data_IF_357932590340
#
_entry.id   IF_357932590340
#
_cell.length_a   1.000
_cell.length_b   1.000
_cell.length_c   1.000
_cell.angle_alpha   90.00
_cell.angle_beta   90.00
_cell.angle_gamma   90.00
#
_symmetry.space_group_name_H-M   'P 1'
#
loop_
_entity.id
_entity.type
_entity.pdbx_description
1 polymer ?
#
# COMPACT_ATOMS: atom_id res chain seq x y z
N UNK A 1 -52.24 -20.43 4.37
CA UNK A 1 -53.03 -19.25 4.52
C UNK A 1 -52.92 -18.44 3.04
N UNK A 2 -53.84 -18.03 1.69
CA UNK A 2 -53.94 -17.58 0.82
C UNK A 2 -54.10 -16.23 0.97
N UNK A 3 -53.33 -15.13 0.31
CA UNK A 3 -53.90 -13.56 -0.01
C UNK A 3 -52.76 -13.33 -1.25
N UNK A 4 -53.01 -13.81 -2.77
CA UNK A 4 -53.51 -12.87 -3.18
C UNK A 4 -52.65 -11.67 -3.69
N UNK A 5 -52.15 -11.31 -5.07
CA UNK A 5 -52.22 -9.71 -5.37
C UNK A 5 -52.47 -9.55 -6.53
N UNK A 6 -53.06 -8.15 -7.11
CA UNK A 6 -53.88 -8.45 -8.11
C UNK A 6 -53.08 -8.53 -10.02
N UNK A 7 -53.49 -8.75 -10.77
CA UNK A 7 -53.17 -8.10 -11.91
C UNK A 7 -53.78 -7.63 -12.67
N UNK A 8 -53.08 -5.91 -13.38
CA UNK A 8 -53.49 -5.76 -14.12
C UNK A 8 -52.78 -5.04 -15.83
N UNK A 9 -53.18 -5.61 -16.50
CA UNK A 9 -52.55 -5.45 -17.46
C UNK A 9 -53.11 -4.53 -19.13
N UNK A 10 -52.23 -3.86 -19.82
CA UNK A 10 -52.85 -3.48 -21.15
C UNK A 10 -51.61 -3.35 -22.40
N UNK A 11 -52.65 -3.73 -23.24
CA UNK A 11 -51.60 -4.06 -24.59
C UNK A 11 -51.63 -2.89 -24.88
N UNK A 12 -50.48 -2.58 -26.01
CA UNK A 12 -50.47 -2.08 -27.30
C UNK A 12 -48.84 -2.41 -28.37
N UNK A 13 -49.41 -3.02 -29.76
CA UNK A 13 -48.47 -3.49 -30.44
C UNK A 13 -48.89 -2.81 -31.56
N UNK A 14 -48.03 -3.07 -32.71
CA UNK A 14 -47.47 -3.09 -34.27
C UNK A 14 -47.67 -1.08 -35.12
N UNK A 15 -47.24 -1.04 -35.97
CA UNK A 15 -47.26 -0.39 -36.76
C UNK A 15 -46.59 0.98 -36.95
N UNK A 16 -45.35 1.09 -37.76
CA UNK A 16 -44.86 0.95 -39.57
C UNK A 16 -45.27 1.80 -40.34
N UNK A 17 -43.73 1.81 -41.27
CA UNK A 17 -43.21 2.59 -42.71
C UNK A 17 -43.19 4.44 -42.66
N UNK A 18 -41.13 4.07 -43.18
CA UNK A 18 -40.69 4.31 -44.49
C UNK A 18 -40.66 5.26 -45.45
N UNK A 19 -40.03 6.18 -45.28
CA UNK A 19 -39.71 6.74 -46.80
C UNK A 19 -37.97 6.43 -47.36
N UNK A 20 -38.10 6.55 -48.60
CA UNK A 20 -37.46 6.15 -49.18
C UNK A 20 -35.76 6.69 -50.11
N UNK A 21 -34.76 6.17 -50.31
CA UNK A 21 -34.02 6.23 -51.53
C UNK A 21 -32.68 7.65 -51.49
N UNK A 22 -31.70 6.89 -52.07
CA UNK A 22 -30.68 7.32 -52.69
C UNK A 22 -28.94 7.56 -52.33
N UNK A 23 -28.18 8.11 -52.39
CA UNK A 23 -27.62 7.52 -54.08
C UNK A 23 -25.87 7.20 -53.42
N UNK A 24 -25.13 6.47 -54.64
CA UNK A 24 -23.91 6.22 -54.90
C UNK A 24 -22.84 7.03 -54.05
N UNK A 25 -21.63 5.54 -53.99
CA UNK A 25 -20.18 5.52 -53.76
C UNK A 25 -19.54 7.05 -54.54
N UNK A 26 -18.85 8.05 -54.10
CA UNK A 26 -17.45 7.57 -54.42
C UNK A 26 -16.15 7.48 -53.21
N UNK A 27 -15.00 6.47 -53.79
CA UNK A 27 -13.67 6.93 -53.61
C UNK A 27 -13.03 6.87 -52.30
N UNK A 28 -12.27 6.22 -52.20
CA UNK A 28 -11.05 5.75 -51.46
C UNK A 28 -10.14 6.47 -50.96
N UNK A 29 -10.07 7.72 -49.52
CA UNK A 29 -8.92 8.14 -49.47
C UNK A 29 -8.68 7.16 -48.06
N UNK A 30 -7.25 6.84 -48.42
CA UNK A 30 -6.36 6.32 -47.16
C UNK A 30 -5.75 7.60 -46.33
N UNK A 31 -6.43 7.19 -45.36
CA UNK A 31 -5.53 8.25 -43.99
C UNK A 31 -4.68 6.91 -43.02
N UNK A 32 -3.48 7.67 -43.55
CA UNK A 32 -2.09 6.39 -42.65
C UNK A 32 -1.95 7.47 -41.15
N UNK A 33 -1.91 6.36 -40.59
CA UNK A 33 -0.79 7.20 -39.15
C UNK A 33 -1.49 8.11 -38.35
N UNK A 34 -2.85 7.65 -37.22
CA UNK A 34 -3.48 8.71 -36.45
C UNK A 34 -2.41 7.87 -35.12
N UNK A 35 -0.97 8.12 -34.83
CA UNK A 35 -0.61 8.24 -33.72
C UNK A 35 -1.20 8.55 -32.71
N UNK A 36 -2.40 7.88 -31.61
CA UNK A 36 -2.13 8.04 -30.35
C UNK A 36 -1.32 8.81 -29.78
N UNK A 37 -1.39 10.20 -29.55
CA UNK A 37 -1.10 11.27 -28.58
C UNK A 37 -1.59 10.57 -27.34
N UNK A 38 -0.79 10.17 -26.49
CA UNK A 38 -0.90 10.14 -24.95
C UNK A 38 -1.14 11.94 -24.62
N UNK A 39 -2.26 12.32 -24.32
CA UNK A 39 -3.03 13.57 -23.67
C UNK A 39 -1.71 14.05 -22.88
N UNK A 40 -1.27 15.54 -22.84
CA UNK A 40 0.02 16.14 -22.04
C UNK A 40 -0.55 15.96 -20.83
N UNK A 41 -1.81 15.80 -20.52
CA UNK A 41 -2.19 16.04 -19.12
C UNK A 41 -2.64 14.88 -18.25
N UNK A 42 -2.68 13.62 -19.07
CA UNK A 42 -3.18 12.32 -17.93
C UNK A 42 -1.40 12.00 -17.44
N UNK A 43 -1.90 11.36 -16.24
CA UNK A 43 -0.72 10.61 -15.42
C UNK A 43 -0.37 9.50 -16.14
N UNK A 44 0.44 9.49 -15.37
CA UNK A 44 1.35 8.09 -16.00
C UNK A 44 2.57 7.64 -14.89
N UNK A 45 2.94 6.52 -14.34
CA UNK A 45 3.79 6.00 -13.61
C UNK A 45 5.49 6.60 -14.06
N UNK A 46 5.99 6.88 -13.19
CA UNK A 46 7.10 8.15 -13.38
C UNK A 46 8.24 7.51 -12.84
N UNK A 47 8.41 6.28 -11.70
CA UNK A 47 9.14 5.86 -11.05
C UNK A 47 8.93 5.18 -10.08
N UNK A 48 9.99 3.92 -9.39
CA UNK A 48 9.14 3.18 -8.28
C UNK A 48 10.39 3.21 -7.54
N UNK A 49 9.38 3.74 -6.04
CA UNK A 49 10.49 3.82 -4.89
C UNK A 49 11.34 3.10 -4.14
N UNK A 50 10.60 1.85 -4.24
CA UNK A 50 11.15 0.66 -3.31
C UNK A 50 12.31 0.25 -4.26
N UNK A 51 12.08 0.27 -5.28
CA UNK A 51 13.30 -0.06 -6.38
C UNK A 51 14.46 1.05 -6.37
N UNK A 52 14.29 2.30 -6.24
CA UNK A 52 14.95 2.97 -6.20
C UNK A 52 15.83 3.14 -4.82
N UNK A 53 15.09 2.71 -3.17
CA UNK A 53 15.68 2.40 -2.32
C UNK A 53 16.01 1.29 -2.22
N UNK A 54 16.09 0.24 -2.48
CA UNK A 54 16.35 -0.92 -2.07
C UNK A 54 16.33 -2.17 -3.23
N UNK A 55 16.45 -1.91 -4.64
CA UNK A 55 15.95 -2.54 -5.72
C UNK A 55 14.61 -3.85 -5.46
N UNK A 56 15.16 -4.88 -5.89
CA UNK A 56 13.80 -5.77 -5.62
C UNK A 56 13.61 -6.30 -4.64
N UNK A 57 14.12 -5.83 -3.38
CA UNK A 57 13.76 -6.00 -1.77
C UNK A 57 12.94 -4.93 -1.32
N UNK A 58 13.02 -3.96 -2.09
CA UNK A 58 12.12 -2.57 -1.73
C UNK A 58 12.81 -2.15 0.16
N UNK A 59 11.97 -1.45 1.10
CA UNK A 59 12.13 -0.80 2.22
C UNK A 59 11.20 -1.54 2.93
N UNK A 60 11.44 -1.86 4.38
CA UNK A 60 10.66 -2.74 4.96
C UNK A 60 9.52 -1.91 5.40
N UNK A 61 7.88 -2.06 5.11
CA UNK A 61 7.01 -1.03 5.51
C UNK A 61 6.69 -0.83 6.66
N UNK A 62 6.07 -2.68 6.79
CA UNK A 62 5.02 -2.89 8.10
C UNK A 62 5.76 -4.15 8.49
N UNK A 63 5.56 -4.66 10.22
CA UNK A 63 6.07 -6.00 10.77
C UNK A 63 4.67 -6.28 11.28
N UNK A 64 4.70 -7.47 11.47
CA UNK A 64 4.21 -8.47 12.11
C UNK A 64 5.15 -8.72 13.43
N UNK A 65 4.30 -7.86 14.55
CA UNK A 65 4.81 -8.89 15.96
C UNK A 65 3.74 -9.25 16.74
N UNK A 66 4.16 -10.19 17.59
CA UNK A 66 3.61 -10.83 18.66
C UNK A 66 3.52 -10.34 20.15
N UNK A 67 2.35 -10.38 20.85
CA UNK A 67 2.66 -10.05 22.25
C UNK A 67 3.41 -11.20 23.19
N UNK A 68 4.59 -10.96 23.93
CA UNK A 68 4.99 -12.18 24.08
C UNK A 68 4.98 -12.91 25.77
N UNK A 69 3.71 -12.68 25.56
CA UNK A 69 2.86 -13.92 26.52
C UNK A 69 2.59 -14.88 25.63
N UNK A 70 1.86 -14.59 24.36
CA UNK A 70 1.85 -15.24 23.27
C UNK A 70 2.23 -16.07 22.76
N UNK A 71 3.89 -15.71 22.70
CA UNK A 71 5.05 -16.38 22.40
C UNK A 71 5.22 -17.71 23.31
N UNK A 72 5.21 -17.40 24.78
CA UNK A 72 6.02 -17.81 25.95
C UNK A 72 4.40 -18.97 26.36
N UNK A 73 3.56 -18.74 26.12
CA UNK A 73 2.31 -19.53 26.04
C UNK A 73 1.85 -21.04 25.48
N UNK A 74 1.93 -20.08 23.79
CA UNK A 74 1.35 -20.65 23.06
C UNK A 74 1.88 -20.50 21.34
N UNK A 75 3.12 -21.35 21.40
CA UNK A 75 4.01 -21.20 20.33
C UNK A 75 3.45 -21.77 19.01
N UNK A 76 2.40 -22.85 19.27
CA UNK A 76 1.64 -23.02 18.02
C UNK A 76 1.07 -21.86 17.09
N UNK A 77 0.53 -21.16 18.14
CA UNK A 77 -0.65 -20.61 17.05
C UNK A 77 0.76 -19.07 16.74
N UNK A 78 1.69 -18.82 17.28
CA UNK A 78 3.15 -18.31 16.18
C UNK A 78 3.37 -19.01 15.03
N UNK A 79 2.94 -20.03 14.95
CA UNK A 79 4.10 -20.66 14.25
C UNK A 79 2.59 -20.59 12.97
N UNK A 80 1.75 -20.77 12.86
CA UNK A 80 0.86 -20.73 12.07
C UNK A 80 0.38 -19.04 11.82
N UNK A 81 0.82 -18.47 12.63
CA UNK A 81 0.51 -16.70 12.14
C UNK A 81 1.66 -16.70 10.80
N UNK A 82 2.70 -17.19 11.55
CA UNK A 82 4.01 -17.24 10.55
C UNK A 82 3.58 -17.75 8.97
N UNK A 83 3.24 -18.81 8.89
CA UNK A 83 2.85 -19.81 8.06
C UNK A 83 2.11 -18.95 6.79
N UNK A 84 0.64 -18.27 7.51
CA UNK A 84 0.23 -17.50 6.65
C UNK A 84 0.71 -16.55 6.21
N UNK A 85 1.81 -15.78 6.56
CA UNK A 85 2.45 -14.46 5.97
C UNK A 85 3.32 -14.92 5.03
N UNK A 86 3.83 -16.20 5.39
CA UNK A 86 5.26 -16.80 4.37
C UNK A 86 4.03 -16.86 3.01
N UNK A 87 2.70 -17.59 3.11
CA UNK A 87 1.70 -18.00 2.27
C UNK A 87 1.25 -17.28 1.22
N UNK A 88 1.13 -15.56 2.01
CA UNK A 88 0.65 -14.59 1.64
C UNK A 88 0.96 -13.90 0.17
N UNK A 89 2.03 -14.09 -0.26
CA UNK A 89 2.68 -13.28 -1.19
C UNK A 89 2.00 -14.66 -2.42
N UNK A 90 1.89 -16.11 -2.26
CA UNK A 90 1.33 -17.09 -3.43
C UNK A 90 -0.12 -16.91 -3.43
N UNK A 91 -0.75 -16.66 -2.41
CA UNK A 91 -2.54 -16.67 -2.07
C UNK A 91 -2.70 -15.09 -3.04
N UNK A 92 -1.93 -13.93 -2.96
CA UNK A 92 -2.50 -13.03 -3.35
C UNK A 92 -2.35 -13.00 -5.03
N UNK A 93 -0.92 -14.24 -5.19
CA UNK A 93 -0.94 -13.82 -6.69
C UNK A 93 -1.68 -14.65 -7.74
N UNK A 94 -2.56 -15.66 -7.23
CA UNK A 94 -4.18 -16.28 -7.49
C UNK A 94 -4.84 -16.17 -7.12
N UNK A 95 -5.08 -15.32 -5.84
CA UNK A 95 -6.58 -14.69 -5.86
C UNK A 95 -7.31 -13.61 -6.57
N UNK A 96 -8.68 -13.42 -7.09
CA UNK A 96 -9.21 -12.44 -7.62
C UNK A 96 -9.17 -11.24 -6.91
N UNK A 97 -9.33 -10.06 -7.56
CA UNK A 97 -8.92 -8.65 -6.15
C UNK A 97 -10.94 -8.77 -5.39
N UNK A 98 -11.64 -9.61 -6.21
CA UNK A 98 -12.95 -9.89 -5.58
C UNK A 98 -12.81 -10.72 -4.52
N UNK A 99 -12.05 -11.41 -4.62
CA UNK A 99 -11.98 -12.75 -3.40
C UNK A 99 -11.43 -12.51 -2.68
N UNK A 100 -10.15 -11.34 -2.47
CA UNK A 100 -9.85 -10.56 -1.80
C UNK A 100 -9.93 -9.68 -0.57
N UNK A 101 -10.67 -8.94 -1.36
CA UNK A 101 -12.19 -8.16 -0.90
C UNK A 101 -13.30 -8.33 0.09
N UNK A 102 -13.55 -9.72 -0.66
CA UNK A 102 -14.80 -10.38 -0.13
C UNK A 102 -13.80 -10.77 1.19
N UNK A 103 -13.25 -11.44 1.39
CA UNK A 103 -12.53 -12.10 2.47
C UNK A 103 -11.96 -11.18 3.95
N UNK A 104 -11.93 -9.98 3.15
CA UNK A 104 -11.02 -8.50 4.00
C UNK A 104 -12.48 -7.68 4.51
N UNK A 105 -13.56 -8.11 4.20
CA UNK A 105 -14.69 -7.12 4.20
C UNK A 105 -15.29 -7.14 6.10
N UNK A 106 -15.68 -8.27 6.29
CA UNK A 106 -16.29 -8.73 7.67
C UNK A 106 -15.01 -8.52 8.70
N UNK A 107 -13.83 -8.04 8.45
CA UNK A 107 -12.86 -7.92 9.16
C UNK A 107 -12.41 -6.35 9.68
N UNK A 108 -13.35 -5.62 8.57
CA UNK A 108 -12.92 -3.80 8.80
C UNK A 108 -14.01 -3.20 10.07
N UNK A 109 -13.67 -2.36 10.83
CA UNK A 109 -14.12 -1.66 11.73
C UNK A 109 -15.45 -1.02 11.46
N UNK A 110 -16.87 -1.18 12.21
CA UNK A 110 -17.83 -0.70 12.02
C UNK A 110 -17.78 0.66 11.40
N UNK A 111 -18.14 1.26 10.27
CA UNK A 111 -18.75 2.57 9.52
C UNK A 111 -17.02 3.13 9.00
N UNK A 112 -16.78 2.00 9.02
CA UNK A 112 -15.67 2.36 7.98
C UNK A 112 -15.19 2.23 6.60
N UNK A 113 -14.98 3.12 5.80
CA UNK A 113 -14.82 2.73 4.93
C UNK A 113 -13.48 2.34 4.00
N UNK A 114 -13.32 1.37 3.89
CA UNK A 114 -11.99 0.55 3.28
C UNK A 114 -11.30 1.43 1.69
N UNK A 115 -10.29 1.52 2.29
CA UNK A 115 -9.47 2.09 1.41
C UNK A 115 -9.34 1.04 0.12
N UNK A 116 -9.29 -0.17 0.18
CA UNK A 116 -9.17 -1.12 -0.75
C UNK A 116 -10.59 -2.13 -1.21
N UNK A 117 -11.00 -1.91 -2.05
CA UNK A 117 -12.11 -2.36 -2.71
C UNK A 117 -11.98 -3.27 -4.32
N UNK A 118 -12.78 -3.62 -4.49
CA UNK A 118 -13.28 -4.14 -6.10
C UNK A 118 -12.89 -3.74 -7.22
N UNK A 119 -13.09 -2.17 -7.31
CA UNK A 119 -12.89 -0.84 -7.89
C UNK A 119 -11.34 -0.91 -8.22
N UNK A 120 -10.49 -0.75 -7.13
CA UNK A 120 -9.59 -0.45 -6.92
C UNK A 120 -8.18 -0.98 -6.69
N UNK A 121 -8.85 -2.30 -6.60
CA UNK A 121 -7.62 -3.69 -6.40
C UNK A 121 -7.74 -4.34 -7.61
N UNK A 122 -6.46 -4.63 -8.57
CA UNK A 122 -6.02 -5.24 -9.63
C UNK A 122 -5.16 -6.13 -8.93
N UNK A 123 -4.80 -6.86 -9.68
CA UNK A 123 -3.73 -7.99 -9.51
C UNK A 123 -2.58 -7.51 -10.22
N UNK A 124 -1.92 -5.95 -10.87
CA UNK A 124 -1.22 -5.16 -10.57
C UNK A 124 -1.26 -4.24 -9.71
N UNK A 125 -2.21 -3.40 -9.24
CA UNK A 125 -2.08 -3.16 -7.51
C UNK A 125 -1.60 -3.89 -6.44
N UNK A 126 -2.62 -5.23 -6.55
CA UNK A 126 -2.21 -6.46 -5.26
C UNK A 126 0.09 -6.43 -5.57
N UNK A 127 0.59 -7.01 -6.50
CA UNK A 127 1.76 -6.36 -7.10
C UNK A 127 2.64 -5.78 -6.48
N UNK A 128 1.97 -4.49 -7.08
CA UNK A 128 2.53 -2.93 -6.29
C UNK A 128 2.39 -2.77 -4.72
N UNK A 129 1.76 -3.60 -4.27
CA UNK A 129 1.48 -3.20 -2.36
C UNK A 129 2.92 -4.29 -2.00
N UNK A 130 3.72 -5.09 -2.70
CA UNK A 130 4.83 -5.90 -2.39
C UNK A 130 4.95 -6.56 -1.05
N UNK A 131 3.23 -7.24 -1.01
CA UNK A 131 3.08 -8.21 -0.42
C UNK A 131 3.52 -8.91 -0.07
N UNK A 132 5.09 -9.66 1.02
CA UNK A 132 6.00 -10.64 1.16
C UNK A 132 6.97 -10.48 2.74
N UNK A 133 6.44 -11.79 2.94
CA UNK A 133 7.39 -11.90 4.44
C UNK A 133 8.89 -12.19 4.10
N UNK A 134 9.20 -11.88 5.07
CA UNK A 134 10.59 -12.12 5.42
C UNK A 134 10.65 -12.17 7.25
N UNK A 135 11.65 -13.21 7.25
CA UNK A 135 11.39 -13.67 8.74
C UNK A 135 12.61 -13.10 9.75
N UNK A 136 11.90 -12.14 10.61
CA UNK A 136 13.36 -11.68 11.77
C UNK A 136 14.02 -12.92 12.19
N UNK A 137 13.63 -13.53 12.22
CA UNK A 137 14.68 -15.05 12.48
C UNK A 137 16.20 -14.86 11.68
N UNK A 138 16.19 -14.36 10.61
CA UNK A 138 17.20 -14.51 9.69
C UNK A 138 18.06 -12.80 9.63
N UNK A 139 18.99 -13.03 9.89
CA UNK A 139 19.88 -11.91 10.26
C UNK A 139 20.05 -10.53 9.29
N UNK A 140 19.76 -10.88 7.94
CA UNK A 140 19.61 -10.18 7.07
C UNK A 140 18.38 -9.57 6.83
N UNK A 141 17.31 -9.75 7.51
CA UNK A 141 16.27 -9.04 7.94
C UNK A 141 16.00 -8.15 8.86
N UNK A 142 16.82 -8.38 9.57
CA UNK A 142 17.40 -7.73 10.86
C UNK A 142 17.64 -6.56 10.33
N UNK A 143 19.30 -6.77 9.76
CA UNK A 143 19.99 -5.46 9.37
C UNK A 143 19.16 -4.93 8.42
N UNK A 144 18.27 -5.36 7.52
CA UNK A 144 17.53 -4.67 6.78
C UNK A 144 16.76 -3.38 7.77
N UNK A 145 16.14 -4.12 8.80
CA UNK A 145 15.32 -3.02 9.52
C UNK A 145 16.21 -2.30 10.23
N UNK A 146 17.28 -2.70 11.02
CA UNK A 146 17.67 -1.87 11.67
C UNK A 146 18.14 -0.73 10.68
N UNK A 147 18.73 -0.85 9.93
CA UNK A 147 19.45 -0.05 8.74
C UNK A 147 18.72 0.90 8.31
N UNK A 148 17.52 0.55 8.12
CA UNK A 148 16.35 1.83 6.95
C UNK A 148 15.99 2.39 8.56
N UNK A 149 15.48 2.03 10.08
CA UNK A 149 15.22 2.63 10.90
C UNK A 149 16.61 3.92 11.31
N UNK A 150 17.54 3.53 10.91
CA UNK A 150 18.84 4.45 11.20
C UNK A 150 18.64 5.42 10.32
N UNK A 151 17.99 5.11 8.69
CA UNK A 151 18.44 5.83 7.96
C UNK A 151 16.97 6.97 7.72
N UNK A 152 15.94 6.58 8.53
CA UNK A 152 14.85 6.89 8.37
C UNK A 152 15.23 8.41 9.78
N UNK A 153 15.91 7.85 10.99
CA UNK A 153 16.50 8.23 11.84
C UNK A 153 17.05 10.27 11.69
N UNK A 154 18.40 9.43 10.49
CA UNK A 154 18.95 10.86 9.88
C UNK A 154 18.60 11.43 9.24
N UNK A 155 17.36 11.24 8.51
CA UNK A 155 16.57 12.15 7.77
C UNK A 155 15.57 13.09 8.60
N UNK A 156 15.21 12.60 9.57
CA UNK A 156 14.11 12.76 11.00
C UNK A 156 14.34 12.43 11.90
N UNK A 157 15.26 12.97 13.31
CA UNK A 157 15.23 12.25 14.41
C UNK A 157 14.29 11.87 15.38
N UNK A 158 13.01 12.09 14.85
CA UNK A 158 11.87 11.89 15.67
C UNK A 158 11.24 11.13 14.90
N UNK A 159 11.70 10.51 13.32
CA UNK A 159 11.01 9.66 12.51
C UNK A 159 11.30 8.01 12.83
N UNK A 160 11.75 7.47 13.94
CA UNK A 160 12.11 6.52 14.08
C UNK A 160 13.03 6.13 15.51
N UNK A 161 13.33 5.15 16.56
CA UNK A 161 13.86 4.84 17.19
C UNK A 161 15.04 3.44 16.66
N UNK A 162 16.00 3.40 17.30
CA UNK A 162 17.05 2.22 17.61
C UNK A 162 16.10 0.74 18.07
N UNK A 163 15.93 -0.55 17.54
CA UNK A 163 15.21 -1.16 18.61
C UNK A 163 16.03 -2.20 19.45
N UNK A 164 15.92 -2.82 20.44
CA UNK A 164 16.24 -3.69 21.32
C UNK A 164 16.79 -5.01 20.11
N UNK A 165 17.45 -5.88 20.27
CA UNK A 165 17.87 -7.13 20.12
C UNK A 165 16.66 -7.91 20.68
N UNK A 166 15.76 -7.94 21.92
CA UNK A 166 15.01 -8.80 22.61
C UNK A 166 13.74 -8.61 21.68
N UNK A 167 13.49 -6.89 20.75
CA UNK A 167 12.86 -7.01 20.05
C UNK A 167 12.54 -8.33 18.77
N UNK A 168 13.54 -8.83 18.61
CA UNK A 168 13.77 -9.61 17.24
C UNK A 168 12.98 -11.08 17.64
N UNK A 169 12.09 -11.58 16.91
CA UNK A 169 11.57 -13.52 17.64
C UNK A 169 12.72 -14.04 16.21
N UNK A 170 13.53 -14.78 17.09
CA UNK A 170 14.57 -15.87 16.30
C UNK A 170 14.24 -17.18 16.69
N UNK A 171 13.05 -17.25 17.42
CA UNK A 171 12.82 -18.94 18.08
C UNK A 171 11.90 -20.01 16.78
N UNK A 172 12.18 -20.94 16.34
CA UNK A 172 12.04 -21.56 15.62
C UNK A 172 10.63 -22.18 16.77
N UNK A 173 9.14 -21.79 15.97
CA UNK A 173 7.89 -22.31 16.59
C UNK A 173 7.77 -23.49 16.77
N UNK A 174 7.20 -23.96 18.00
CA UNK A 174 7.10 -25.68 18.06
C UNK A 174 5.85 -26.26 17.02
N UNK A 175 5.69 -27.13 16.73
CA UNK A 175 4.46 -27.42 16.10
C UNK A 175 3.34 -28.57 17.13
N UNK A 176 1.92 -27.78 16.80
CA UNK A 176 1.55 -28.31 17.57
C UNK A 176 -0.11 -27.99 17.17
N UNK A 177 -0.97 -27.83 17.64
CA UNK A 177 -2.66 -27.63 18.05
C UNK A 177 -2.84 -25.96 19.37
N UNK A 178 -3.23 -25.43 18.74
CA UNK A 178 -3.87 -24.61 19.86
C UNK A 178 -5.34 -24.39 19.88
N UNK A 179 -5.83 -23.90 20.84
CA UNK A 179 -6.95 -23.72 21.56
C UNK A 179 -7.45 -22.39 22.22
N UNK A 180 -6.73 -21.44 21.96
CA UNK A 180 -7.10 -20.19 22.07
C UNK A 180 -7.36 -19.21 21.07
N UNK A 181 -8.07 -18.17 21.51
CA UNK A 181 -9.12 -17.51 19.74
C UNK A 181 -8.09 -16.47 20.33
N UNK A 182 -6.87 -15.61 19.36
CA UNK A 182 -5.88 -14.59 19.44
C UNK A 182 -6.33 -13.26 18.75
N UNK A 183 -6.72 -12.03 18.94
CA UNK A 183 -6.81 -10.79 18.69
C UNK A 183 -5.78 -10.35 17.29
N UNK A 184 -5.81 -9.84 16.41
CA UNK A 184 -5.04 -10.01 15.16
C UNK A 184 -4.96 -8.68 14.74
N UNK A 185 -4.69 -7.68 14.30
CA UNK A 185 -4.97 -6.41 14.12
C UNK A 185 -4.14 -5.79 12.99
N UNK A 186 -4.49 -5.00 12.24
CA UNK A 186 -3.75 -4.72 10.84
C UNK A 186 -4.07 -2.94 9.95
N UNK A 187 -3.43 -2.39 9.96
CA UNK A 187 -4.32 -0.76 9.53
C UNK A 187 -4.59 -1.30 8.28
N UNK A 188 -6.10 -0.52 7.72
CA UNK A 188 -6.40 -0.66 5.99
C UNK A 188 -5.23 -0.17 5.49
N UNK A 189 -5.19 -0.55 4.17
CA UNK A 189 -4.10 -0.79 3.26
C UNK A 189 -3.19 -1.80 2.58
N UNK A 190 -2.23 -1.57 2.61
CA UNK A 190 -1.40 -2.53 1.98
C UNK A 190 -1.25 -3.66 3.19
N UNK A 191 -1.16 -3.37 4.21
CA UNK A 191 -0.75 -3.91 5.29
C UNK A 191 -2.08 -4.78 5.69
N UNK A 192 -2.79 -4.70 5.70
CA UNK A 192 -4.53 -5.83 6.20
C UNK A 192 -4.07 -6.60 4.23
N UNK A 193 -3.54 -6.67 3.65
CA UNK A 193 -3.43 -7.13 2.24
C UNK A 193 -2.51 -8.45 2.66
N UNK A 194 -1.75 -8.85 3.42
CA UNK A 194 -0.65 -9.47 4.31
C UNK A 194 -1.42 -10.50 4.82
N UNK A 195 -2.86 -10.21 5.51
CA UNK A 195 -3.95 -11.07 6.42
C UNK A 195 -4.44 -11.36 5.34
N UNK A 196 -4.61 -11.58 4.20
CA UNK A 196 -5.65 -11.82 3.17
C UNK A 196 -5.49 -13.58 2.83
N UNK A 197 -4.47 -14.56 2.81
CA UNK A 197 -4.16 -16.14 3.28
C UNK A 197 -4.79 -16.40 4.61
N UNK A 198 -4.16 -15.48 6.01
CA UNK A 198 -4.55 -15.86 7.46
C UNK A 198 -6.35 -16.05 7.04
N UNK A 199 -6.63 -14.98 6.90
CA UNK A 199 -8.76 -14.82 6.98
C UNK A 199 -9.22 -15.90 5.73
N UNK A 200 -8.56 -16.06 4.70
CA UNK A 200 -8.83 -17.44 3.72
C UNK A 200 -8.87 -18.60 4.50
N UNK A 201 -7.81 -18.76 5.23
CA UNK A 201 -7.55 -20.39 5.96
C UNK A 201 -8.58 -20.89 6.91
N UNK A 202 -9.64 -19.68 7.04
CA UNK A 202 -11.00 -19.58 8.27
C UNK A 202 -10.37 -20.31 9.53
N UNK A 203 -9.42 -20.02 10.00
CA UNK A 203 -9.20 -20.71 11.50
C UNK A 203 -9.80 -19.41 12.43
N UNK A 204 -10.71 -20.29 12.78
CA UNK A 204 -11.40 -19.50 14.25
C UNK A 204 -10.81 -19.49 15.65
N UNK A 205 -9.32 -19.98 15.69
CA UNK A 205 -8.32 -18.99 16.65
C UNK A 205 -7.91 -18.05 16.47
N UNK A 206 -8.20 -17.28 14.85
CA UNK A 206 -7.83 -15.81 15.33
C UNK A 206 -8.90 -15.16 14.84
N UNK A 207 -9.31 -13.48 15.57
CA UNK A 207 -10.43 -12.60 15.41
C UNK A 207 -8.89 -11.35 14.17
N UNK A 208 -10.02 -11.41 13.48
CA UNK A 208 -9.08 -10.26 12.97
C UNK A 208 -9.53 -8.97 13.06
N UNK A 209 -8.84 -7.44 12.92
CA UNK A 209 -9.45 -6.34 13.32
C UNK A 209 -8.70 -5.52 12.32
N UNK A 210 -9.40 -5.23 11.04
CA UNK A 210 -8.46 -4.10 9.95
C UNK A 210 -9.38 -2.55 10.87
N UNK A 211 -8.48 -2.02 10.94
CA UNK A 211 -8.40 -0.54 11.48
C UNK A 211 -8.15 0.54 11.07
N UNK A 212 -8.34 2.21 11.30
CA UNK A 212 -7.77 3.32 10.47
C UNK A 212 -6.78 3.52 11.02
N UNK A 213 -5.39 3.62 10.10
CA UNK A 213 -4.29 3.47 10.20
C UNK A 213 -3.35 4.64 11.05
N UNK A 214 -4.28 5.13 11.59
CA UNK A 214 -3.98 6.56 13.07
C UNK A 214 -4.47 5.87 14.43
N UNK A 215 -5.17 4.77 13.90
CA UNK A 215 -5.45 4.11 15.49
C UNK A 215 -4.43 2.94 15.96
N UNK A 216 -4.02 2.66 14.89
CA UNK A 216 -3.21 0.95 14.79
C UNK A 216 -2.07 0.93 15.96
N UNK A 217 -1.48 1.93 16.31
CA UNK A 217 -0.68 2.30 17.74
C UNK A 217 -1.50 2.21 18.69
N UNK A 218 -2.53 2.47 18.45
CA UNK A 218 -3.11 1.61 20.18
C UNK A 218 -3.37 0.48 20.58
N UNK A 219 -3.54 -0.16 19.93
CA UNK A 219 -3.65 -2.09 19.64
C UNK A 219 -1.58 -2.42 20.12
N UNK A 220 -0.83 -1.69 20.70
CA UNK A 220 -0.22 -2.27 21.05
C UNK A 220 0.54 -1.71 22.04
N UNK A 221 0.02 -0.61 22.14
CA UNK A 221 -0.12 0.35 23.54
C UNK A 221 -0.64 -0.03 24.97
N UNK A 222 -0.37 0.66 26.12
CA UNK A 222 -1.12 0.73 27.14
C UNK A 222 -0.44 -0.34 28.12
N UNK A 223 -0.99 -0.73 28.96
CA UNK A 223 -0.71 -1.37 30.35
C UNK A 223 -0.80 -2.55 29.59
N UNK A 224 -2.22 -3.09 29.44
CA UNK A 224 -2.93 -4.19 28.76
C UNK A 224 -3.05 -4.07 27.24
N UNK A 225 -2.10 -4.33 25.94
CA UNK A 225 -2.49 -3.76 24.76
C UNK A 225 -3.62 -4.75 24.18
N UNK A 226 -4.40 -4.48 23.43
CA UNK A 226 -5.08 -4.87 22.67
C UNK A 226 -5.39 -6.17 22.12
N UNK A 227 -3.90 -5.82 21.20
CA UNK A 227 -3.33 -7.13 19.91
C UNK A 227 -2.71 -8.06 20.51
N UNK A 228 -2.75 -9.19 20.48
CA UNK A 228 -2.15 -10.73 20.87
C UNK A 228 -0.80 -10.56 19.47
N UNK A 229 -1.72 -10.37 18.24
CA UNK A 229 -1.07 -9.93 16.74
C UNK A 229 -0.49 -8.38 16.19
N UNK A 230 -0.12 -7.93 15.93
CA UNK A 230 -0.32 -6.78 14.92
C UNK A 230 0.60 -7.09 14.01
N UNK A 231 -0.01 -5.90 13.06
CA UNK A 231 0.89 -5.59 12.11
C UNK A 231 0.74 -4.02 11.76
N UNK A 232 2.14 -3.14 12.07
CA UNK A 232 2.24 -1.94 11.56
C UNK A 232 3.11 -1.63 10.89
N UNK A 233 3.24 -0.21 10.59
CA UNK A 233 4.56 0.58 10.41
C UNK A 233 5.72 0.39 11.12
N UNK A 234 7.09 0.51 10.08
CA UNK A 234 8.19 -0.33 11.07
C UNK A 234 8.57 0.64 11.74
N UNK A 235 8.58 2.06 11.51
CA UNK A 235 8.92 3.27 12.57
C UNK A 235 7.89 3.61 13.60
N UNK A 236 6.36 2.90 13.37
CA UNK A 236 5.40 3.00 14.50
C UNK A 236 6.02 2.17 15.30
N UNK A 237 6.50 0.62 14.54
CA UNK A 237 6.95 -0.44 15.76
C UNK A 237 8.46 -0.17 16.37
N UNK A 238 9.20 0.82 15.73
CA UNK A 238 10.29 0.97 16.43
C UNK A 238 10.33 1.85 17.97
N UNK A 239 8.89 2.67 17.63
CA UNK A 239 9.05 3.71 18.96
C UNK A 239 8.08 2.90 19.95
N UNK A 240 7.05 2.51 19.27
CA UNK A 240 5.93 1.35 21.04
C UNK A 240 6.63 -0.14 20.85
N UNK A 241 6.35 -1.29 20.40
CA UNK A 241 6.76 -2.33 21.08
C UNK A 241 8.61 -2.35 20.62
N UNK A 242 9.49 -1.55 20.33
CA UNK A 242 10.88 -1.86 19.53
C UNK A 242 11.66 -2.14 20.89
N UNK A 243 11.16 -2.07 22.10
CA UNK A 243 12.26 -2.31 23.47
C UNK A 243 12.20 -4.05 23.65
N UNK A 244 10.94 -4.18 23.13
CA UNK A 244 10.98 -6.06 23.16
C UNK A 244 10.66 -6.60 24.26
N UNK A 245 9.91 -5.57 25.37
CA UNK A 245 9.49 -5.84 26.60
C UNK A 245 7.95 -6.79 26.45
N UNK A 246 7.21 -6.05 25.30
CA UNK A 246 5.85 -6.92 25.31
C UNK A 246 5.89 -7.33 23.90
N UNK A 247 6.30 -7.01 23.62
CA UNK A 247 6.56 -8.03 21.87
C UNK A 247 7.59 -7.71 21.15
N UNK A 248 7.78 -8.68 20.46
CA UNK A 248 8.51 -9.26 19.51
C UNK A 248 8.08 -9.06 18.11
N UNK A 249 8.68 -8.73 17.05
CA UNK A 249 8.72 -8.98 15.73
C UNK A 249 9.02 -10.09 14.94
N UNK A 250 8.03 -10.72 14.49
CA UNK A 250 8.07 -11.86 13.85
C UNK A 250 9.07 -11.75 12.46
N UNK A 251 8.22 -11.02 11.91
CA UNK A 251 8.81 -10.65 9.89
C UNK A 251 8.71 -9.23 9.73
N UNK A 252 8.91 -9.16 9.04
CA UNK A 252 8.72 -8.26 7.84
C UNK A 252 7.41 -8.39 6.52
N UNK A 253 6.04 -7.86 6.47
CA UNK A 253 4.74 -8.18 5.45
C UNK A 253 4.74 -7.62 4.30
N UNK A 254 5.42 -6.18 4.17
CA UNK A 254 4.90 -5.31 2.87
C UNK A 254 6.50 -4.65 2.85
N UNK A 255 7.13 -4.25 1.90
CA UNK A 255 7.91 -4.33 1.36
C UNK A 255 8.25 -2.85 0.36
N UNK A 256 7.26 -1.95 0.36
CA UNK A 256 7.17 -0.90 -0.47
C UNK A 256 6.06 -0.87 -1.04
N UNK A 257 5.12 0.20 -1.63
CA UNK A 257 4.87 0.66 -2.52
C UNK A 257 4.28 1.96 -2.51
N UNK A 258 5.42 2.44 -3.24
CA UNK A 258 5.13 3.96 -3.72
C UNK A 258 5.81 4.22 -4.67
N UNK A 259 5.01 5.03 -5.88
CA UNK A 259 5.17 5.08 -6.99
C UNK A 259 5.48 6.85 -7.33
N UNK A 260 6.47 7.46 -8.33
CA UNK A 260 6.25 8.68 -8.89
C UNK A 260 4.97 8.75 -9.60
N UNK A 261 4.63 9.67 -9.92
CA UNK A 261 3.63 9.82 -10.81
C UNK A 261 4.14 11.16 -11.85
N UNK A 262 3.46 11.46 -13.02
CA UNK A 262 3.98 12.55 -13.63
C UNK A 262 3.09 12.58 -14.91
N UNK A 263 2.99 14.23 -15.62
CA UNK A 263 1.86 14.50 -16.58
C UNK A 263 3.02 14.94 -17.48
N UNK A 264 2.61 14.62 -19.12
CA UNK A 264 3.06 15.14 -19.98
C UNK A 264 4.60 14.60 -20.53
N UNK A 265 5.84 15.30 -20.52
CA UNK A 265 7.02 15.19 -21.25
C UNK A 265 8.50 14.40 -20.42
N UNK A 266 7.66 15.12 -19.10
CA UNK A 266 8.49 14.57 -17.95
C UNK A 266 9.30 13.45 -17.91
N UNK A 267 10.69 12.88 -18.08
CA UNK A 267 10.98 11.15 -17.91
C UNK A 267 10.65 10.71 -17.03
N UNK A 268 10.92 9.43 -16.91
CA UNK A 268 10.67 8.46 -16.14
C UNK A 268 12.28 8.80 -15.05
N UNK A 269 11.77 8.08 -14.29
CA UNK A 269 12.92 8.50 -12.96
C UNK A 269 13.55 6.78 -12.27
N UNK A 270 14.60 6.60 -12.36
CA UNK A 270 15.35 5.10 -12.19
C UNK A 270 16.81 5.76 -11.28
N UNK A 271 17.43 4.51 -11.02
CA UNK A 271 18.69 4.94 -10.49
C UNK A 271 19.93 5.49 -11.21
N UNK A 272 19.70 5.24 -12.33
CA UNK A 272 20.57 6.30 -13.01
C UNK A 272 20.45 7.39 -13.36
N UNK A 273 19.42 8.09 -13.59
CA UNK A 273 18.49 9.18 -13.33
C UNK A 273 18.36 10.24 -12.76
N UNK A 274 17.93 9.67 -11.28
CA UNK A 274 17.75 10.10 -10.20
C UNK A 274 17.58 11.88 -10.06
N UNK A 275 18.64 12.08 -10.15
CA UNK A 275 19.44 13.49 -10.48
C UNK A 275 19.04 14.48 -11.19
N UNK A 276 18.14 14.21 -12.09
CA UNK A 276 17.56 14.65 -13.03
C UNK A 276 16.01 15.40 -12.64
N UNK A 277 15.73 15.10 -10.97
CA UNK A 277 15.01 15.44 -10.27
C UNK A 277 15.16 17.34 -9.56
N UNK A 278 16.78 17.29 -9.81
CA UNK A 278 17.05 18.62 -9.16
C UNK A 278 16.83 19.61 -9.64
N UNK A 279 15.47 20.96 -8.72
CA UNK A 279 15.37 22.01 -9.47
C UNK A 279 13.47 21.74 -9.71
N UNK A 280 13.13 20.56 -9.42
CA UNK A 280 11.96 19.96 -9.98
C UNK A 280 10.86 20.47 -8.25
N UNK A 281 9.76 20.11 -8.61
CA UNK A 281 8.56 20.08 -7.37
C UNK A 281 8.11 18.55 -7.55
N UNK A 282 8.03 17.92 -6.45
CA UNK A 282 7.40 16.51 -6.14
C UNK A 282 6.25 16.87 -4.68
N UNK A 283 4.75 16.26 -5.40
CA UNK A 283 3.95 16.69 -4.39
C UNK A 283 3.97 15.46 -3.82
N UNK A 284 4.29 15.45 -2.26
CA UNK A 284 4.67 13.99 -1.66
C UNK A 284 3.04 13.97 -0.62
N UNK A 285 2.69 12.94 -1.06
CA UNK A 285 1.66 12.59 -0.18
C UNK A 285 2.14 11.67 0.98
N UNK A 286 1.88 12.69 2.53
CA UNK A 286 1.92 11.90 3.59
C UNK A 286 3.60 12.20 3.86
N UNK A 287 4.09 13.39 3.28
CA UNK A 287 5.47 13.86 3.04
C UNK A 287 6.30 13.77 4.96
N UNK A 288 5.42 13.71 6.06
CA UNK A 288 5.55 14.22 7.15
C UNK A 288 5.98 12.36 7.77
N UNK A 289 5.31 11.48 7.24
CA UNK A 289 5.13 9.95 7.48
C UNK A 289 6.43 9.38 6.68
N UNK A 290 6.05 8.30 6.48
CA UNK A 290 6.67 7.11 5.86
C UNK A 290 6.87 7.09 4.23
N UNK A 291 6.34 7.62 3.53
CA UNK A 291 6.84 8.00 2.07
C UNK A 291 7.27 9.25 1.87
N UNK A 292 7.37 10.40 2.68
CA UNK A 292 8.67 11.43 2.34
C UNK A 292 9.69 11.10 3.19
N UNK A 293 9.67 10.18 4.02
CA UNK A 293 10.45 9.82 5.31
C UNK A 293 11.35 9.00 4.53
N UNK A 294 11.28 7.61 3.57
CA UNK A 294 11.96 6.69 2.34
C UNK A 294 12.35 7.43 1.38
N UNK A 295 11.57 8.70 0.97
CA UNK A 295 11.80 9.68 -0.10
C UNK A 295 13.30 10.42 -0.28
N UNK A 296 13.43 11.05 1.08
CA UNK A 296 14.11 11.64 1.91
C UNK A 296 15.64 11.16 1.77
N UNK A 297 15.22 9.54 2.52
CA UNK A 297 16.44 8.63 2.77
C UNK A 297 17.13 8.09 1.60
N UNK A 298 16.01 7.80 0.64
CA UNK A 298 16.63 7.75 -0.64
C UNK A 298 17.45 8.63 -1.35
N UNK A 299 16.98 9.50 -1.55
CA UNK A 299 17.64 10.67 -1.98
C UNK A 299 19.24 11.26 -0.99
N UNK A 300 19.06 11.02 0.23
CA UNK A 300 20.15 10.76 0.97
C UNK A 300 21.42 9.59 0.42
N UNK A 301 20.46 8.38 0.15
CA UNK A 301 21.61 7.87 -0.47
C UNK A 301 22.26 8.05 -1.70
N UNK A 302 21.70 8.79 -2.18
CA UNK A 302 22.03 9.28 -3.98
C UNK A 302 22.75 10.54 -3.65
N UNK A 303 23.09 10.64 -2.81
CA UNK A 303 23.78 12.08 -2.38
C UNK A 303 22.51 13.46 -3.25
N UNK A 304 21.42 13.21 -3.30
CA UNK A 304 20.66 14.51 -3.67
C UNK A 304 20.30 15.04 -2.43
N UNK A 305 20.36 16.24 -2.89
CA UNK A 305 19.82 17.59 -1.60
C UNK A 305 18.61 17.68 -2.07
N UNK A 306 17.71 17.74 -1.04
CA UNK A 306 16.52 18.27 -1.38
C UNK A 306 16.32 19.30 -0.15
N UNK A 307 14.67 19.97 -0.14
CA UNK A 307 14.03 20.83 0.59
C UNK A 307 12.48 20.34 0.95
N UNK A 308 11.93 20.62 2.19
CA UNK A 308 10.58 20.92 2.10
C UNK A 308 10.15 22.27 2.06
N UNK A 309 9.46 22.08 1.42
CA UNK A 309 9.01 23.41 0.92
C UNK A 309 7.74 23.80 2.03
N UNK A 310 7.87 25.46 2.86
CA UNK A 310 7.16 25.94 3.32
C UNK A 310 6.17 27.03 2.79
N UNK A 311 5.02 27.46 3.31
CA UNK A 311 4.15 28.42 2.51
C UNK A 311 5.01 29.70 1.66
N UNK A 312 5.71 30.23 1.94
CA UNK A 312 6.61 30.85 1.39
C UNK A 312 7.56 30.77 0.88
N UNK A 313 8.01 29.50 0.71
CA UNK A 313 9.40 28.85 -0.35
C UNK A 313 9.09 29.18 -1.56
N UNK A 314 10.30 29.71 -1.91
CA UNK A 314 10.73 29.35 -3.48
C UNK A 314 11.21 28.46 -4.27
N UNK A 315 10.63 27.11 -4.76
CA UNK A 315 11.59 26.25 -5.64
C UNK A 315 13.04 26.56 -5.49
N UNK A 316 13.98 26.13 -5.15
CA UNK A 316 15.54 26.30 -5.12
C UNK A 316 15.95 25.26 -7.03
N UNK A 317 16.55 26.13 -7.36
CA UNK A 317 16.77 25.24 -8.66
C UNK A 317 18.39 24.41 -8.61
N UNK A 318 18.65 24.23 -7.30
CA UNK A 318 19.85 23.44 -7.10
C UNK A 318 19.45 22.01 -5.81
N UNK A 319 18.07 21.94 -5.84
CA UNK A 319 17.28 21.19 -4.61
C UNK A 319 16.41 20.27 -5.12
N UNK A 320 16.17 19.06 -4.97
CA UNK A 320 14.36 18.87 -5.16
C UNK A 320 13.58 18.91 -4.21
N UNK A 321 12.70 19.39 -4.35
CA UNK A 321 11.61 20.27 -4.52
C UNK A 321 10.30 19.78 -3.38
N UNK A 322 10.22 19.46 -1.88
CA UNK A 322 9.16 18.56 -1.67
C UNK A 322 7.76 19.50 -0.63
N UNK A 323 6.96 19.30 -1.55
CA UNK A 323 5.38 19.84 -1.26
C UNK A 323 4.60 18.49 -0.46
N UNK A 324 4.19 18.82 0.58
CA UNK A 324 3.03 18.05 1.43
C UNK A 324 2.14 18.31 0.24
N UNK A 325 1.50 17.30 -0.09
CA UNK A 325 -0.01 17.10 -0.77
C UNK A 325 -0.62 15.73 -0.07
N UNK A 326 -2.43 16.30 0.29
CA UNK A 326 -3.04 15.53 0.47
C UNK A 326 -3.33 14.26 -0.83
N UNK A 327 -3.64 13.05 -0.62
CA UNK A 327 -4.06 12.35 -1.70
C UNK A 327 -5.58 12.59 -2.52
N UNK A 328 -6.26 13.41 -1.90
CA UNK A 328 -7.15 14.05 -2.76
C UNK A 328 -7.13 14.79 -3.88
N UNK A 329 -6.09 15.91 -3.60
CA UNK A 329 -5.19 17.04 -4.20
C UNK A 329 -4.11 16.67 -5.00
N UNK A 330 -3.57 15.11 -5.25
CA UNK A 330 -2.68 14.74 -6.69
C UNK A 330 -3.71 15.05 -7.99
N UNK A 331 -3.30 15.93 -8.66
CA UNK A 331 -4.04 15.95 -9.86
C UNK A 331 -3.17 16.44 -11.05
N UNK A 332 -3.22 16.57 -12.29
CA UNK A 332 -2.74 16.91 -13.28
C UNK A 332 -2.30 18.35 -13.14
N UNK A 333 -3.48 19.28 -12.76
CA UNK A 333 -3.14 20.46 -12.94
C UNK A 333 -2.98 21.07 -11.54
N UNK A 334 -2.50 20.15 -10.46
CA UNK A 334 -1.83 20.90 -8.87
C UNK A 334 -0.37 21.53 -9.13
N UNK A 335 0.12 21.50 -10.61
CA UNK A 335 1.57 21.87 -10.35
C UNK A 335 2.91 21.39 -10.07
N UNK A 336 2.53 20.14 -9.93
CA UNK A 336 3.83 19.67 -9.08
C UNK A 336 4.55 18.73 -10.43
N UNK A 337 6.45 18.89 -10.58
CA UNK A 337 6.66 18.27 -12.10
C UNK A 337 6.23 16.80 -11.75
N UNK A 338 6.61 16.02 -10.76
CA UNK A 338 5.95 15.06 -10.26
C UNK A 338 4.90 14.72 -8.77
N UNK A 339 4.39 13.37 -8.69
CA UNK A 339 3.98 13.13 -7.11
C UNK A 339 4.62 11.99 -7.03
N UNK A 340 4.59 11.83 -5.60
CA UNK A 340 5.04 10.64 -5.00
C UNK A 340 3.48 9.61 -3.84
N UNK A 341 3.10 8.92 -4.11
CA UNK A 341 1.82 8.09 -4.30
C UNK A 341 1.86 6.76 -3.55
N UNK A 342 1.78 6.34 -2.53
CA UNK A 342 1.44 4.83 -2.15
C UNK A 342 0.31 4.33 -2.80
N UNK A 343 0.29 3.21 -3.59
CA UNK A 343 -0.99 2.21 -3.89
C UNK A 343 -2.06 2.30 -2.35
N UNK A 344 -3.41 2.00 -2.79
CA UNK A 344 -3.82 2.22 -4.43
C UNK A 344 -4.09 3.47 -5.16
N UNK A 345 -3.54 4.06 -4.23
CA UNK A 345 -4.25 5.54 -4.88
C UNK A 345 -2.89 5.90 -6.28
N UNK A 346 -2.21 5.09 -6.28
CA UNK A 346 -1.03 5.62 -7.48
C UNK A 346 -1.93 5.23 -8.30
N UNK A 347 -2.09 3.77 -8.53
CA UNK A 347 -3.33 3.48 -10.12
C UNK A 347 -4.50 4.23 -9.78
N UNK A 348 -5.23 4.28 -9.31
CA UNK A 348 -6.63 4.87 -9.04
C UNK A 348 -6.65 6.22 -9.57
N UNK A 349 -4.99 7.16 -9.75
CA UNK A 349 -4.90 8.78 -10.10
C UNK A 349 -4.48 7.95 -11.60
N UNK A 350 -4.03 6.94 -12.00
CA UNK A 350 -3.42 6.80 -13.16
C UNK A 350 -4.59 6.29 -14.24
N UNK A 351 -5.48 5.67 -13.44
CA UNK A 351 -6.66 5.10 -14.26
C UNK A 351 -7.86 6.55 -14.36
N UNK A 352 -8.12 7.15 -13.25
CA UNK A 352 -8.88 8.04 -13.38
C UNK A 352 -8.64 9.32 -14.76
N UNK A 353 -7.75 9.37 -15.20
CA UNK A 353 -6.83 10.65 -15.92
C UNK A 353 -6.45 10.13 -17.11
N UNK A 354 -6.67 8.32 -17.40
CA UNK A 354 -6.22 7.84 -18.45
C UNK A 354 -8.01 8.09 -20.11
N UNK A 355 -7.18 8.49 -21.39
CA UNK A 355 -7.98 8.82 -22.08
C UNK A 355 -8.70 10.17 -21.74
N UNK A 356 -8.45 10.99 -21.31
CA UNK A 356 -8.74 12.58 -21.20
C UNK A 356 -7.30 13.36 -20.88
#
# INVERSE_FOLDING_TARGET
>A
MKKKLFAIGTAVVLGAAMFAFGACAPEDDRNDGGTGGTSSNAFRFAGDLQELYGGENGYPQAVLVAKKSVIESDSAAVGTMISYMEGSAQYLASASAQEVVDALAPWYTEGMTPTLNAKNLTSEVIANCSVQYYSAAEEATRTRVNDYLAELAAVDATAANAVSDSFYYTQEPEAGEFSATYSVYAPDGAPALALANAVNGQDEGFSFHIVASDTIGAQVSGEDPAADFCILPVNAASKLPGSGEKYQMLGVVTNGNMYFLTTGENAAVDADNLSSLVGKTIGVVQLANVPGLTLRATFAKYGIACQVMGNDMQPASDKVNLKAVDAANVTPAGGCDYYLCPEPAASVKVAATAGK
#
